data_IF_273950489235
#
_entry.id   IF_273950489235
#
_cell.length_a   1.000
_cell.length_b   1.000
_cell.length_c   1.000
_cell.angle_alpha   90.00
_cell.angle_beta   90.00
_cell.angle_gamma   90.00
#
_symmetry.space_group_name_H-M   'P 1'
#
loop_
_entity.id
_entity.type
_entity.pdbx_description
1 polymer ?
#
# COMPACT_ATOMS: atom_id res chain seq x y z
N UNK A 1 -28.00 -20.67 68.70
CA UNK A 1 -26.85 -21.88 68.51
C UNK A 1 -26.34 -21.52 67.33
N UNK A 2 -25.20 -21.37 67.72
CA UNK A 2 -24.07 -21.28 67.08
C UNK A 2 -23.38 -23.00 66.81
N UNK A 3 -22.64 -22.95 65.83
CA UNK A 3 -21.70 -23.71 65.47
C UNK A 3 -20.56 -23.57 64.11
N UNK A 4 -19.72 -23.11 64.84
CA UNK A 4 -18.11 -23.15 63.97
C UNK A 4 -17.39 -24.26 64.11
N UNK A 5 -16.25 -24.69 64.11
CA UNK A 5 -15.52 -24.47 62.95
C UNK A 5 -14.53 -25.54 62.32
N UNK A 6 -13.38 -25.01 61.03
CA UNK A 6 -12.14 -25.95 61.11
C UNK A 6 -11.63 -26.38 60.26
N UNK A 7 -10.48 -24.79 59.70
CA UNK A 7 -8.78 -25.16 59.03
C UNK A 7 -8.45 -26.26 58.56
N UNK A 8 -7.59 -25.89 56.97
CA UNK A 8 -6.22 -26.47 56.69
C UNK A 8 -6.09 -27.87 55.86
N UNK A 9 -5.82 -27.68 54.79
CA UNK A 9 -4.68 -28.71 54.30
C UNK A 9 -4.26 -27.84 53.20
N UNK A 10 -2.68 -27.68 52.72
CA UNK A 10 -2.29 -27.24 51.81
C UNK A 10 -1.77 -28.51 50.62
N UNK A 11 -1.75 -28.89 49.57
CA UNK A 11 -1.01 -29.98 48.83
C UNK A 11 0.90 -29.08 48.36
N UNK A 12 1.01 -30.17 49.53
CA UNK A 12 2.63 -29.79 49.18
C UNK A 12 3.41 -30.94 47.24
N UNK A 13 4.45 -30.39 47.17
CA UNK A 13 4.82 -31.02 45.32
C UNK A 13 5.43 -32.04 45.11
N UNK A 14 4.88 -32.47 44.13
CA UNK A 14 5.53 -33.68 43.61
C UNK A 14 5.56 -34.33 41.95
N UNK A 15 6.22 -33.64 41.17
CA UNK A 15 6.80 -34.47 39.92
C UNK A 15 7.20 -33.48 39.06
N UNK A 16 8.34 -33.05 38.38
CA UNK A 16 8.94 -32.25 37.28
C UNK A 16 9.27 -33.57 36.57
N UNK A 17 9.08 -33.65 35.24
CA UNK A 17 10.27 -32.61 34.24
C UNK A 17 9.60 -32.29 33.14
N UNK A 18 9.84 -30.72 32.76
CA UNK A 18 10.68 -30.10 31.25
C UNK A 18 9.69 -30.16 30.20
N UNK A 19 8.88 -29.51 29.57
CA UNK A 19 9.11 -28.55 28.11
C UNK A 19 8.50 -27.05 28.84
N UNK A 20 9.51 -26.42 28.04
CA UNK A 20 9.55 -25.29 27.83
C UNK A 20 8.58 -24.68 26.38
N UNK A 21 8.04 -23.29 26.73
CA UNK A 21 7.09 -22.54 26.24
C UNK A 21 6.17 -21.43 26.76
N UNK A 22 6.95 -20.39 26.59
CA UNK A 22 6.61 -19.60 27.35
C UNK A 22 5.06 -18.79 26.80
N UNK A 23 3.98 -18.81 27.11
CA UNK A 23 2.11 -18.35 26.73
C UNK A 23 2.54 -17.07 27.25
N UNK A 24 3.23 -16.42 26.59
CA UNK A 24 3.08 -14.85 26.83
C UNK A 24 1.55 -14.74 26.29
N UNK A 25 0.62 -14.82 27.44
CA UNK A 25 -0.81 -14.22 27.11
C UNK A 25 -1.11 -13.05 27.47
N UNK A 26 -0.64 -11.97 26.14
CA UNK A 26 -1.10 -11.16 25.74
C UNK A 26 -2.42 -11.58 24.56
N UNK A 27 -3.22 -11.24 25.07
CA UNK A 27 -4.34 -11.25 23.74
C UNK A 27 -3.95 -9.96 22.79
N UNK A 28 -3.25 -11.01 21.83
CA UNK A 28 -3.37 -9.70 20.39
C UNK A 28 -5.16 -9.68 20.05
N UNK A 29 -5.13 -8.26 20.64
CA UNK A 29 -6.38 -7.47 19.79
C UNK A 29 -5.87 -7.69 18.57
N UNK A 30 -7.36 -8.58 18.21
CA UNK A 30 -7.81 -8.38 16.60
C UNK A 30 -8.00 -7.30 15.83
N UNK A 31 -6.86 -6.67 16.13
CA UNK A 31 -7.47 -4.92 15.38
C UNK A 31 -6.78 -5.70 13.67
N UNK A 32 -8.32 -5.33 13.03
CA UNK A 32 -8.11 -5.29 11.59
C UNK A 32 -7.44 -4.48 10.84
N UNK A 33 -6.22 -5.69 11.00
CA UNK A 33 -4.85 -5.00 9.55
C UNK A 33 -5.55 -4.71 8.82
N UNK A 34 -5.15 -3.12 8.77
CA UNK A 34 -5.15 -2.33 7.50
C UNK A 34 -4.47 -3.19 6.50
N UNK A 35 -4.88 -2.90 5.11
CA UNK A 35 -4.32 -3.33 3.64
C UNK A 35 -3.42 -2.06 3.63
N UNK A 36 -1.73 -2.34 2.96
CA UNK A 36 -1.20 -1.98 2.43
C UNK A 36 -0.80 -1.58 1.33
N UNK A 37 -1.11 -0.27 0.88
CA UNK A 37 -1.51 0.14 -0.25
C UNK A 37 0.26 1.19 -1.15
N UNK A 38 0.70 0.35 -1.88
CA UNK A 38 2.07 0.92 -2.35
C UNK A 38 1.48 1.10 -4.18
N UNK A 39 2.72 1.51 -4.58
CA UNK A 39 2.39 2.04 -5.95
C UNK A 39 4.37 2.34 -6.41
N UNK A 40 4.44 1.57 -7.89
CA UNK A 40 5.36 1.89 -8.57
C UNK A 40 5.45 2.20 -9.93
N UNK A 41 6.35 2.57 -10.93
CA UNK A 41 6.11 2.61 -12.40
C UNK A 41 6.71 1.19 -12.81
N UNK A 42 6.09 1.26 -14.15
CA UNK A 42 6.28 -0.07 -14.62
C UNK A 42 7.50 0.45 -16.00
N UNK A 43 8.18 1.43 -15.47
CA UNK A 43 9.17 2.22 -16.42
C UNK A 43 9.51 3.22 -17.03
N UNK A 44 10.08 3.48 -18.13
CA UNK A 44 10.41 5.20 -18.31
C UNK A 44 9.64 5.29 -19.96
N UNK A 45 9.22 5.78 -20.59
CA UNK A 45 8.14 5.80 -21.60
C UNK A 45 8.74 6.39 -22.74
N UNK A 46 8.74 6.52 -23.98
CA UNK A 46 9.12 7.45 -25.16
C UNK A 46 7.78 8.22 -25.10
N UNK A 47 8.23 8.93 -26.07
CA UNK A 47 6.42 10.34 -26.66
C UNK A 47 5.83 9.56 -27.14
N UNK A 48 4.24 9.62 -27.14
CA UNK A 48 3.58 8.77 -27.95
C UNK A 48 2.93 7.65 -27.90
N UNK A 49 3.83 6.79 -26.61
CA UNK A 49 3.67 5.77 -26.11
C UNK A 49 2.44 5.64 -24.52
N UNK A 50 2.50 4.40 -23.92
CA UNK A 50 1.50 4.77 -23.16
C UNK A 50 2.19 3.47 -22.34
N UNK A 51 2.35 4.31 -20.68
CA UNK A 51 3.10 3.91 -19.57
C UNK A 51 2.14 3.08 -18.62
N UNK A 52 2.84 3.10 -17.56
CA UNK A 52 1.32 2.73 -16.29
C UNK A 52 2.00 2.71 -15.12
N UNK A 53 1.77 3.35 -13.93
CA UNK A 53 1.78 3.01 -12.84
C UNK A 53 1.13 2.15 -12.25
N UNK A 54 1.57 1.10 -11.73
CA UNK A 54 0.88 0.24 -10.77
C UNK A 54 0.63 -0.35 -9.44
N UNK A 55 -0.45 -0.01 -9.04
CA UNK A 55 -0.80 -0.20 -7.43
C UNK A 55 -0.91 -1.44 -6.89
N UNK A 56 -0.63 -1.71 -5.44
CA UNK A 56 -0.20 -3.08 -5.20
C UNK A 56 -1.59 -2.67 -4.01
N UNK A 57 -2.19 -3.76 -3.32
CA UNK A 57 -2.38 -3.94 -2.56
C UNK A 57 -2.22 -4.71 -1.79
N UNK A 58 -1.40 -5.07 -0.39
CA UNK A 58 -1.84 -6.31 0.48
C UNK A 58 -2.01 -6.35 1.94
N UNK A 59 -2.63 -7.47 2.38
CA UNK A 59 -3.31 -8.55 1.63
C UNK A 59 -4.00 -7.79 0.74
N UNK A 60 -4.40 -8.36 -0.38
CA UNK A 60 -5.78 -8.16 -1.41
C UNK A 60 -7.20 -8.92 -0.70
N UNK A 61 -8.10 -7.84 -0.79
CA UNK A 61 -9.43 -8.25 -0.12
C UNK A 61 -10.38 -8.92 -1.00
N UNK A 62 -10.68 -10.34 -0.29
CA UNK A 62 -10.99 -11.57 -1.25
C UNK A 62 -12.78 -10.75 -1.60
N UNK A 63 -13.56 -10.52 -1.11
CA UNK A 63 -14.39 -9.27 -0.91
C UNK A 63 -14.72 -7.98 -1.31
N UNK A 64 -14.77 -7.47 -2.77
CA UNK A 64 -14.72 -5.77 -2.99
C UNK A 64 -13.63 -5.63 -3.37
N UNK A 65 -12.96 -4.43 -3.35
CA UNK A 65 -11.95 -3.62 -3.25
C UNK A 65 -12.05 -2.05 -2.86
N UNK A 66 -10.94 -1.12 -3.23
CA UNK A 66 -10.65 0.10 -2.95
C UNK A 66 -10.91 1.35 -3.53
N UNK A 67 -10.95 2.37 -3.44
CA UNK A 67 -10.78 3.16 -4.12
C UNK A 67 -9.44 4.24 -3.09
N UNK A 68 -8.14 4.31 -4.24
CA UNK A 68 -7.36 4.87 -3.61
C UNK A 68 -6.86 6.09 -4.22
N UNK A 69 -6.72 7.31 -3.02
CA UNK A 69 -7.20 8.78 -3.77
C UNK A 69 -4.97 9.10 -3.78
N UNK A 70 -4.99 9.94 -4.63
CA UNK A 70 -3.80 9.90 -5.19
C UNK A 70 -3.79 11.91 -5.90
N UNK A 71 -2.24 11.96 -5.91
CA UNK A 71 -1.93 13.25 -6.61
C UNK A 71 -0.93 13.43 -7.40
N UNK A 72 -1.03 14.06 -9.10
CA UNK A 72 -0.23 14.16 -10.00
C UNK A 72 0.95 15.34 -9.80
N UNK A 73 2.19 15.25 -9.93
CA UNK A 73 2.91 16.32 -10.34
C UNK A 73 4.31 15.89 -10.49
N UNK A 74 5.44 17.04 -11.12
CA UNK A 74 6.25 16.47 -12.00
C UNK A 74 7.00 17.78 -13.12
N UNK A 75 7.24 17.70 -13.70
CA UNK A 75 7.87 18.45 -14.85
C UNK A 75 6.71 18.45 -16.30
N UNK A 76 6.73 17.18 -16.16
CA UNK A 76 5.47 16.86 -17.44
C UNK A 76 4.32 17.83 -17.20
N UNK A 77 3.36 18.39 -18.28
CA UNK A 77 2.33 19.05 -18.45
C UNK A 77 1.17 18.11 -18.96
N UNK A 78 0.33 18.96 -18.07
CA UNK A 78 -1.02 17.83 -18.78
C UNK A 78 -1.95 18.03 -19.88
N UNK A 79 -2.22 17.38 -20.77
CA UNK A 79 -2.73 18.38 -22.67
C UNK A 79 -1.78 18.62 -23.28
N UNK A 80 -0.20 18.57 -22.79
CA UNK A 80 0.60 18.95 -23.36
C UNK A 80 1.64 17.80 -23.62
N UNK A 81 2.02 17.09 -23.05
CA UNK A 81 3.18 15.87 -22.93
C UNK A 81 2.33 14.91 -22.71
N UNK A 82 1.02 14.88 -21.97
CA UNK A 82 0.56 13.15 -21.57
C UNK A 82 -1.17 14.09 -20.96
N UNK A 83 -2.13 12.63 -21.35
CA UNK A 83 -3.53 13.60 -21.51
C UNK A 83 -3.67 13.18 -19.88
N UNK A 84 -4.47 14.06 -19.72
CA UNK A 84 -4.76 14.30 -17.70
C UNK A 84 -5.60 13.07 -17.54
N UNK A 85 -5.07 12.41 -16.70
CA UNK A 85 -5.78 11.22 -15.26
C UNK A 85 -5.91 12.08 -14.81
N UNK A 86 -7.23 11.41 -14.03
CA UNK A 86 -7.66 11.76 -12.53
C UNK A 86 -8.31 10.85 -11.01
N UNK A 87 -7.53 11.38 -10.21
CA UNK A 87 -7.80 10.24 -8.85
C UNK A 87 -9.40 9.97 -8.95
N UNK A 88 -9.87 9.14 -7.87
CA UNK A 88 -9.10 7.84 -7.19
C UNK A 88 -8.96 6.93 -8.65
N UNK A 89 -8.22 5.89 -8.37
CA UNK A 89 -7.78 4.60 -8.22
C UNK A 89 -8.30 3.38 -7.80
N UNK A 90 -9.24 2.68 -8.24
CA UNK A 90 -9.82 1.50 -7.90
C UNK A 90 -9.03 0.37 -8.40
N UNK A 91 -8.68 -0.31 -6.83
CA UNK A 91 -7.88 -1.72 -6.72
C UNK A 91 -8.74 -1.90 -6.60
N UNK A 92 -9.67 -3.52 -7.22
CA UNK A 92 -10.17 -4.69 -7.09
C UNK A 92 -9.69 -5.66 -6.21
N UNK A 93 -10.08 -7.31 -6.28
CA UNK A 93 -10.25 -8.20 -5.75
C UNK A 93 -8.78 -9.44 -6.07
N UNK A 94 -8.24 -8.56 -7.03
CA UNK A 94 -6.59 -9.08 -7.58
C UNK A 94 -5.57 -8.44 -6.55
N UNK A 95 -5.55 -7.32 -6.25
CA UNK A 95 -4.94 -6.67 -5.27
C UNK A 95 -4.35 -5.91 -6.24
N UNK A 96 -4.38 -5.29 -7.63
CA UNK A 96 -3.76 -4.56 -8.46
C UNK A 96 -4.85 -3.74 -8.84
N UNK A 97 -4.09 -2.18 -9.25
CA UNK A 97 -4.64 -1.54 -10.29
C UNK A 97 -3.75 -1.09 -10.92
N UNK A 98 -4.15 -0.19 -12.49
CA UNK A 98 -3.21 0.39 -13.40
C UNK A 98 -3.65 1.89 -13.36
N UNK A 99 -2.97 2.84 -13.20
CA UNK A 99 -3.00 4.23 -13.49
C UNK A 99 -2.02 4.30 -14.66
N UNK A 100 -2.72 4.32 -16.52
CA UNK A 100 -2.34 4.64 -17.30
C UNK A 100 -1.61 6.15 -17.66
N UNK A 101 -0.79 6.49 -18.32
CA UNK A 101 -0.16 7.76 -18.69
C UNK A 101 0.01 7.85 -20.15
N UNK A 102 -1.46 7.77 -20.89
CA UNK A 102 -1.02 8.32 -22.41
C UNK A 102 -0.74 9.65 -22.58
N UNK A 103 0.89 9.47 -22.84
CA UNK A 103 1.58 10.27 -23.41
C UNK A 103 1.40 11.04 -25.01
N UNK A 104 1.29 12.56 -25.09
CA UNK A 104 1.03 12.76 -26.70
C UNK A 104 2.41 12.82 -27.44
N UNK A 105 2.07 12.87 -28.65
CA UNK A 105 3.73 13.31 -29.78
C UNK A 105 3.89 14.59 -29.52
N UNK A 106 5.01 14.52 -29.62
CA UNK A 106 5.68 15.92 -29.89
C UNK A 106 5.26 17.10 -30.57
N UNK A 107 4.06 18.25 -30.39
CA UNK A 107 3.75 18.58 -31.77
C UNK A 107 5.03 19.83 -32.13
N UNK A 108 6.19 19.87 -31.51
CA UNK A 108 7.28 21.16 -31.69
C UNK A 108 8.63 19.48 -32.50
N UNK A 109 8.34 18.57 -33.06
CA UNK A 109 9.58 17.63 -33.00
C UNK A 109 10.30 18.44 -32.68
N UNK A 110 10.83 18.80 -31.23
CA UNK A 110 11.72 19.51 -30.61
C UNK A 110 12.80 19.17 -31.23
N UNK A 111 13.73 19.56 -30.75
CA UNK A 111 15.69 19.28 -30.96
C UNK A 111 15.63 19.36 -29.60
N UNK A 112 14.98 19.43 -28.67
CA UNK A 112 15.49 19.67 -27.34
C UNK A 112 15.13 18.02 -26.73
N UNK A 113 16.02 17.40 -26.44
CA UNK A 113 16.09 15.97 -26.41
C UNK A 113 15.71 15.69 -25.08
N UNK A 114 14.42 16.51 -24.23
CA UNK A 114 14.56 16.48 -22.98
C UNK A 114 13.27 16.10 -22.47
N UNK A 115 14.09 15.46 -21.05
CA UNK A 115 12.68 14.33 -20.48
C UNK A 115 12.19 14.92 -19.85
N UNK A 116 10.61 14.70 -19.78
CA UNK A 116 10.03 14.99 -18.73
C UNK A 116 8.98 13.95 -17.31
N UNK A 117 9.44 14.30 -16.09
CA UNK A 117 8.32 13.53 -14.94
C UNK A 117 7.12 13.66 -14.89
N UNK A 118 6.36 12.77 -14.84
CA UNK A 118 4.85 12.73 -14.36
C UNK A 118 5.50 11.89 -12.86
N UNK A 119 5.08 12.60 -12.00
CA UNK A 119 5.16 11.67 -10.05
C UNK A 119 4.05 11.33 -9.83
N UNK A 120 3.43 10.09 -9.40
CA UNK A 120 2.15 10.25 -8.83
C UNK A 120 2.24 9.86 -7.26
N UNK A 121 1.25 10.64 -6.27
CA UNK A 121 1.82 10.24 -5.17
C UNK A 121 0.41 9.65 -4.39
N UNK A 122 0.22 8.90 -3.68
CA UNK A 122 -0.44 8.11 -2.91
C UNK A 122 -1.29 9.22 -1.83
N UNK A 123 -2.55 9.47 -1.54
CA UNK A 123 -3.06 10.25 -0.72
C UNK A 123 -3.44 9.44 0.59
N UNK A 124 -3.65 9.48 1.90
CA UNK A 124 -4.02 8.70 2.87
C UNK A 124 -5.23 8.79 3.02
N UNK A 125 -6.43 7.50 3.05
CA UNK A 125 -7.51 7.29 3.36
C UNK A 125 -8.18 6.25 4.34
N UNK A 126 -9.33 6.13 4.66
CA UNK A 126 -9.69 5.30 5.03
C UNK A 126 -9.98 3.86 4.62
N UNK A 127 -9.32 3.08 5.78
CA UNK A 127 -9.31 1.34 5.59
C UNK A 127 -7.82 1.09 4.69
N UNK A 128 -6.84 1.98 4.07
CA UNK A 128 -5.98 1.11 4.04
C UNK A 128 -4.94 2.23 4.94
N UNK A 129 -3.73 1.48 4.59
CA UNK A 129 -2.23 2.24 4.95
C UNK A 129 -1.30 2.32 3.97
N UNK A 130 -0.76 3.54 3.81
CA UNK A 130 0.09 3.59 2.58
C UNK A 130 1.75 3.38 3.13
N UNK A 131 2.03 2.62 2.04
CA UNK A 131 3.59 2.53 2.22
C UNK A 131 4.63 3.22 2.27
N UNK A 132 5.95 2.85 3.30
CA UNK A 132 6.78 3.58 3.73
C UNK A 132 8.31 3.08 3.00
N UNK A 133 9.37 3.83 3.60
CA UNK A 133 10.67 3.08 3.14
C UNK A 133 11.02 1.68 3.38
N UNK A 134 10.40 1.09 3.74
CA UNK A 134 10.11 -0.66 4.66
C UNK A 134 9.39 -1.16 3.88
N UNK A 135 8.67 -0.67 3.63
CA UNK A 135 7.28 -1.59 3.23
C UNK A 135 6.94 -0.97 2.00
N UNK A 136 7.17 -0.11 0.96
CA UNK A 136 7.28 -0.20 0.10
C UNK A 136 6.71 1.46 -0.83
N UNK A 137 6.95 2.15 -1.79
CA UNK A 137 6.82 3.15 -2.25
C UNK A 137 5.11 3.83 -1.89
N UNK A 138 5.21 5.13 -1.62
CA UNK A 138 3.70 5.63 -1.87
C UNK A 138 3.85 6.88 -3.10
N UNK A 139 4.58 6.80 -3.76
CA UNK A 139 4.92 7.73 -4.42
C UNK A 139 6.04 7.02 -5.52
N UNK A 140 5.36 7.13 -7.13
CA UNK A 140 6.33 6.46 -7.93
C UNK A 140 6.26 7.41 -9.50
N UNK A 141 7.68 7.30 -10.41
CA UNK A 141 8.20 8.60 -10.94
C UNK A 141 8.08 7.92 -12.33
N UNK A 142 7.41 8.15 -13.52
CA UNK A 142 7.94 8.10 -15.01
C UNK A 142 8.65 8.99 -15.55
N UNK A 143 9.85 8.85 -16.49
CA UNK A 143 10.19 9.80 -17.37
C UNK A 143 9.61 9.32 -18.51
N UNK A 144 8.40 10.66 -19.04
CA UNK A 144 8.40 10.73 -20.60
C UNK A 144 9.89 11.32 -21.69
N UNK A 145 10.17 10.30 -22.42
CA UNK A 145 11.61 10.68 -22.76
C UNK A 145 11.46 10.62 -24.16
N UNK A 146 11.84 11.92 -24.77
CA UNK A 146 12.05 12.31 -26.12
C UNK A 146 11.45 10.91 -27.39
#
# INVERSE_FOLDING_TARGET
>A
FALAPVTNAAPSPGGVPTASAAANNQPSAEGEQLPLITIHSAGNIPRGKTGSFVLEMKPALMFGGMYVNFKVSGTAVAGVDYVAFASPAYIGQSGYATVLVHTLPDPRASSNNQAYSVVVTLEPGAGYALGNATGGARSALIWIKP
#
